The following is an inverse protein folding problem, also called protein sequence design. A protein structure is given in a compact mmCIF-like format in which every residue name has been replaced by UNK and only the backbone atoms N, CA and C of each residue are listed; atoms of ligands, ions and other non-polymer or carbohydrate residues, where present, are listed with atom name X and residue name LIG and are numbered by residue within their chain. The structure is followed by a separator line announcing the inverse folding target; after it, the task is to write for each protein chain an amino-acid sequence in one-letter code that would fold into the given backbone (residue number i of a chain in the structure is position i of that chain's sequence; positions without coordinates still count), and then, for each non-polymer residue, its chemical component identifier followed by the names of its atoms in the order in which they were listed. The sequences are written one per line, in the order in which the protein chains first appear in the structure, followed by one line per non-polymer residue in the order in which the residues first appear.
data_IF_863336875651
#
_entry.id   IF_863336875651
#
_cell.length_a   1.000
_cell.length_b   1.000
_cell.length_c   1.000
_cell.angle_alpha   90.00
_cell.angle_beta   90.00
_cell.angle_gamma   90.00
#
_symmetry.space_group_name_H-M   'P 1'
#
loop_
_entity.id
_entity.type
_entity.pdbx_description
1 polymer ?
#
# COMPACT_ATOMS: atom_id res chain seq x y z
N UNK A 1 18.20 0.71 -8.22
CA UNK A 1 17.79 -0.70 -8.56
C UNK A 1 16.10 -1.13 -8.16
N UNK A 2 16.12 -1.66 -9.61
CA UNK A 2 14.12 -1.84 -9.47
C UNK A 2 13.76 -3.31 -8.88
N UNK A 3 12.08 -3.05 -8.54
CA UNK A 3 12.31 -4.88 -8.36
C UNK A 3 11.67 -5.16 -9.68
N UNK A 4 11.90 -6.58 -10.01
CA UNK A 4 10.87 -7.20 -11.09
C UNK A 4 9.38 -7.16 -10.77
N UNK A 5 8.47 -7.82 -12.41
CA UNK A 5 7.30 -7.59 -12.00
C UNK A 5 6.97 -9.03 -10.82
N UNK A 6 7.80 -10.21 -10.78
CA UNK A 6 7.40 -10.96 -9.93
C UNK A 6 7.68 -10.72 -8.27
N UNK A 7 9.02 -9.44 -8.11
CA UNK A 7 9.08 -9.22 -6.63
C UNK A 7 8.16 -8.33 -6.45
N UNK A 8 7.79 -7.51 -7.21
CA UNK A 8 6.91 -6.20 -7.24
C UNK A 8 5.41 -7.19 -6.70
N UNK A 9 4.82 -8.31 -7.32
CA UNK A 9 3.18 -8.77 -7.05
C UNK A 9 4.11 -9.70 -5.56
N UNK A 10 4.95 -10.20 -5.53
CA UNK A 10 5.24 -10.87 -3.94
C UNK A 10 5.16 -9.54 -2.80
N UNK A 11 5.64 -8.78 -2.97
CA UNK A 11 6.21 -7.92 -2.20
C UNK A 11 4.65 -7.07 -1.57
N UNK A 12 3.54 -6.93 -2.82
CA UNK A 12 1.84 -6.27 -2.75
C UNK A 12 1.38 -7.47 -1.78
N UNK A 13 1.45 -8.63 -2.40
CA UNK A 13 0.63 -9.86 -1.28
C UNK A 13 1.02 -10.26 -0.40
N UNK A 14 2.50 -9.99 0.16
CA UNK A 14 3.25 -9.73 1.47
C UNK A 14 2.72 -8.13 2.29
N UNK A 15 1.90 -7.29 1.45
CA UNK A 15 2.09 -6.00 2.06
C UNK A 15 0.30 -6.16 2.72
N UNK A 16 -0.62 -6.42 1.51
CA UNK A 16 -2.16 -6.55 1.91
C UNK A 16 -2.67 -6.92 2.80
N UNK A 17 -3.31 -6.23 3.59
CA UNK A 17 -4.02 -6.76 4.78
C UNK A 17 -3.04 -6.51 6.10
N UNK A 18 -1.82 -6.17 5.83
CA UNK A 18 -0.92 -5.79 6.90
C UNK A 18 -0.42 -4.19 7.26
N UNK A 19 0.11 -4.44 8.59
CA UNK A 19 0.73 -2.92 8.97
C UNK A 19 2.28 -2.86 8.86
N UNK A 20 2.90 -3.90 7.99
CA UNK A 20 4.08 -3.76 7.86
C UNK A 20 4.76 -2.89 6.87
N UNK A 21 5.90 -2.30 7.28
CA UNK A 21 6.21 -1.26 6.38
C UNK A 21 7.26 -1.68 5.27
N UNK A 22 7.54 -1.31 4.26
CA UNK A 22 8.20 -2.17 2.87
C UNK A 22 9.74 -2.57 3.19
N UNK A 23 9.95 -1.77 4.13
CA UNK A 23 11.35 -2.12 4.35
C UNK A 23 11.62 -3.43 5.48
N UNK A 24 10.49 -4.05 6.05
CA UNK A 24 10.36 -5.29 6.51
C UNK A 24 10.79 -6.40 5.30
N UNK A 25 10.18 -6.04 4.48
CA UNK A 25 9.80 -7.53 3.20
C UNK A 25 11.23 -7.14 1.99
N UNK A 26 11.79 -5.91 2.34
CA UNK A 26 13.18 -5.53 1.20
C UNK A 26 14.42 -5.27 1.90
N UNK A 27 15.72 -5.22 0.88
CA UNK A 27 16.62 -5.01 1.66
C UNK A 27 16.82 -3.65 1.20
N UNK A 28 16.93 -2.26 2.34
CA UNK A 28 16.90 -1.07 2.21
C UNK A 28 18.61 -0.59 1.16
N UNK A 29 18.97 -1.34 1.92
CA UNK A 29 20.58 -1.21 0.97
C UNK A 29 20.39 -1.56 -0.70
N UNK A 30 20.29 -1.97 -0.92
CA UNK A 30 20.13 -2.68 -2.33
C UNK A 30 18.83 -1.71 -3.17
N UNK A 31 17.46 -1.29 -2.38
CA UNK A 31 16.33 -1.03 -3.40
C UNK A 31 16.49 0.63 -2.15
N UNK A 32 15.89 1.83 -2.98
CA UNK A 32 15.21 2.62 -2.85
C UNK A 32 14.09 2.72 -2.29
N UNK A 33 13.78 3.11 -1.45
CA UNK A 33 12.52 2.85 -0.71
C UNK A 33 11.45 3.92 -1.59
N UNK A 34 11.70 5.37 -2.09
CA UNK A 34 10.75 5.69 -2.82
C UNK A 34 10.52 5.38 -4.21
N UNK A 35 11.88 5.03 -4.95
CA UNK A 35 11.67 4.10 -6.34
C UNK A 35 10.74 2.49 -5.93
N UNK A 36 11.02 2.22 -5.38
CA UNK A 36 9.91 1.23 -4.95
C UNK A 36 8.39 1.27 -4.70
N UNK A 37 8.26 2.23 -4.02
CA UNK A 37 6.95 2.40 -3.93
C UNK A 37 5.95 3.78 -5.22
N UNK A 38 6.93 4.13 -6.31
CA UNK A 38 6.93 4.34 -7.26
C UNK A 38 6.39 2.99 -8.03
N UNK A 39 6.99 2.34 -8.24
CA UNK A 39 6.83 0.83 -8.78
C UNK A 39 5.63 0.55 -8.26
N UNK A 40 5.18 0.44 -6.89
CA UNK A 40 4.07 -0.39 -6.48
C UNK A 40 2.89 0.60 -7.16
N UNK A 41 3.00 2.25 -7.21
CA UNK A 41 2.26 3.01 -8.04
C UNK A 41 1.89 2.68 -9.36
N UNK A 42 2.46 2.43 -9.92
CA UNK A 42 2.76 1.97 -11.05
C UNK A 42 2.21 0.71 -11.76
N UNK A 43 1.77 0.07 -10.89
CA UNK A 43 0.72 -1.72 -11.42
C UNK A 43 -0.42 -1.10 -11.22
N UNK A 44 -1.11 -2.34 -11.99
CA UNK A 44 -2.49 -2.39 -12.64
C UNK A 44 -3.61 -2.29 -11.78
N UNK A 45 -3.09 -2.78 -10.50
CA UNK A 45 -3.62 -2.91 -9.20
C UNK A 45 -2.81 -2.48 -7.83
N UNK A 46 -2.59 -1.45 -8.19
CA UNK A 46 -1.69 -0.71 -6.60
C UNK A 46 -2.12 -1.16 -5.21
N UNK A 47 -1.36 -2.13 -4.03
CA UNK A 47 -1.64 -1.74 -3.08
C UNK A 47 -1.32 -0.61 -2.81
N UNK A 48 -2.12 0.66 -1.89
CA UNK A 48 -2.04 1.78 -1.06
C UNK A 48 -1.88 1.81 0.46
N UNK A 49 -1.53 2.19 1.25
CA UNK A 49 -2.02 2.64 2.67
C UNK A 49 -3.46 3.53 2.89
N UNK A 50 -4.04 2.59 3.81
CA UNK A 50 -4.99 3.23 4.23
C UNK A 50 -4.53 4.70 5.23
N UNK A 51 -4.62 5.79 4.72
CA UNK A 51 -3.95 6.87 5.62
C UNK A 51 -4.77 7.56 6.73
N UNK A 52 -5.51 6.42 7.83
CA UNK A 52 -6.20 5.95 9.09
C UNK A 52 -5.74 5.51 9.61
N UNK A 53 -5.64 4.45 9.28
CA UNK A 53 -4.86 2.83 9.92
C UNK A 53 -3.90 2.10 9.64
N UNK A 54 -3.16 2.72 8.38
CA UNK A 54 -2.01 2.91 8.00
C UNK A 54 -1.73 1.72 7.77
N UNK A 55 -3.19 0.47 7.66
CA UNK A 55 -2.97 -0.76 6.95
C UNK A 55 -2.86 -1.10 5.24
N UNK A 56 -2.21 -1.91 4.66
CA UNK A 56 -2.29 -2.00 2.95
C UNK A 56 -3.06 -2.55 2.93
N UNK A 57 -4.21 -1.94 1.68
CA UNK A 57 -5.22 -2.57 0.79
C UNK A 57 -5.33 -2.06 -0.65
N UNK A 58 -5.60 -3.13 -1.32
CA UNK A 58 -5.98 -2.92 -2.58
C UNK A 58 -6.38 -1.13 -2.55
N UNK A 59 -5.94 -0.94 -4.20
CA UNK A 59 -6.54 0.68 -4.13
C UNK A 59 -8.06 0.48 -4.43
N UNK A 60 -8.40 -0.39 -4.80
CA UNK A 60 -9.76 -0.40 -5.26
C UNK A 60 -10.66 -0.17 -3.93
N UNK A 61 -10.20 -1.21 -2.97
CA UNK A 61 -10.38 -1.02 -1.67
C UNK A 61 -10.92 0.26 -0.66
N UNK A 62 -9.95 1.05 -1.09
CA UNK A 62 -9.94 2.25 -0.51
C UNK A 62 -10.78 3.16 -0.93
N UNK A 63 -11.50 4.03 -0.37
CA UNK A 63 -11.97 5.08 -0.44
C UNK A 63 -11.94 6.43 -0.37
N UNK A 64 -12.26 7.61 -1.32
CA UNK A 64 -11.42 8.85 -1.18
C UNK A 64 -12.76 10.06 -0.39
N UNK A 65 -12.17 10.17 0.74
CA UNK A 65 -12.79 10.60 1.57
C UNK A 65 -12.02 12.05 1.95
N UNK A 66 -11.82 13.24 1.86
CA UNK A 66 -11.37 14.53 1.84
C UNK A 66 -9.98 14.41 1.90
N UNK A 67 -9.94 14.10 0.30
CA UNK A 67 -8.45 13.87 -0.08
C UNK A 67 -7.75 13.10 0.50
N UNK A 68 -8.17 12.05 1.20
CA UNK A 68 -7.27 10.64 1.53
C UNK A 68 -8.01 9.36 0.88
N UNK A 69 -7.45 8.56 1.10
CA UNK A 69 -7.65 7.28 0.66
C UNK A 69 -7.63 6.52 2.08
N UNK A 70 -8.74 5.97 2.25
CA UNK A 70 -9.11 5.32 3.65
C UNK A 70 -9.83 4.18 3.59
N UNK A 71 -9.54 2.66 4.35
CA UNK A 71 -10.66 2.06 4.05
C UNK A 71 -12.34 1.54 4.48
N UNK A 72 -12.54 0.99 4.14
CA UNK A 72 -14.00 0.76 4.35
C UNK A 72 -14.52 1.15 5.84
N UNK A 73 -13.91 0.43 6.39
CA UNK A 73 -13.62 0.38 7.86
C UNK A 73 -13.80 1.46 8.35
N UNK A 74 -12.59 1.93 8.34
CA UNK A 74 -12.39 3.71 8.64
C UNK A 74 -13.39 4.38 8.45
N UNK A 75 -13.79 4.55 6.95
CA UNK A 75 -14.72 5.33 6.41
C UNK A 75 -15.89 5.47 7.71
N UNK A 76 -16.60 3.84 7.39
CA UNK A 76 -17.77 4.02 8.42
C UNK A 76 -17.11 4.11 9.68
N UNK A 77 -15.98 4.19 10.31
CA UNK A 77 -16.29 4.81 11.51
C UNK A 77 -16.36 6.11 11.91
N UNK A 78 -15.35 6.81 10.57
CA UNK A 78 -16.10 8.43 10.23
C UNK A 78 -16.82 9.04 9.93
N UNK A 79 -17.93 8.24 9.59
CA UNK A 79 -18.66 8.87 8.49
C UNK A 79 -20.25 8.13 9.31
N UNK A 80 -20.53 6.39 10.37
CA UNK A 80 -21.45 5.49 10.07
C UNK A 80 -21.36 5.86 11.15
N UNK A 81 -21.70 6.83 12.28
CA UNK A 81 -22.49 7.17 13.15
C UNK A 81 -23.66 7.06 13.46
#
# INVERSE_FOLDING_TARGET
MKLSIDELEELQYNLEGTMDSIEQHINIEKFDILEVEDQLLDQPHPVERCQACEWWFSSSDLTDYEDKFICDQCYNETIGE
#
